data_IF_892374535298
#
_entry.id   IF_892374535298
#
_cell.length_a   1.000
_cell.length_b   1.000
_cell.length_c   1.000
_cell.angle_alpha   90.00
_cell.angle_beta   90.00
_cell.angle_gamma   90.00
#
_symmetry.space_group_name_H-M   'P 1'
#
loop_
_entity.id
_entity.type
_entity.pdbx_description
1 polymer ?
#
# COMPACT_ATOMS: atom_id res chain seq x y z
N UNK A 1 5.30 -19.89 17.77
CA UNK A 1 6.17 -19.58 16.76
C UNK A 1 6.83 -20.60 16.85
N UNK A 2 7.41 -20.88 15.64
CA UNK A 2 8.65 -22.36 14.95
C UNK A 2 9.72 -21.35 15.71
N UNK A 3 10.65 -22.41 16.49
CA UNK A 3 11.76 -21.73 17.30
C UNK A 3 13.34 -22.84 16.85
N UNK A 4 13.04 -23.12 15.57
CA UNK A 4 14.10 -23.98 15.26
C UNK A 4 14.48 -23.87 13.73
N UNK A 5 13.85 -22.81 12.93
CA UNK A 5 13.70 -23.01 11.82
C UNK A 5 13.16 -21.91 11.13
N UNK A 6 13.30 -21.22 9.95
CA UNK A 6 12.61 -20.31 9.37
C UNK A 6 11.84 -20.88 8.59
N UNK A 7 10.67 -20.20 8.43
CA UNK A 7 9.39 -20.20 7.94
C UNK A 7 9.43 -19.56 6.65
N UNK A 8 9.25 -21.24 5.55
CA UNK A 8 9.50 -20.39 4.38
C UNK A 8 8.62 -20.00 3.89
N UNK A 9 9.03 -18.90 3.61
CA UNK A 9 8.14 -18.03 2.45
C UNK A 9 6.98 -18.57 1.31
N UNK A 10 5.70 -18.80 1.08
CA UNK A 10 5.21 -19.13 0.18
C UNK A 10 5.26 -18.18 -0.98
N UNK A 11 5.73 -18.29 -2.58
CA UNK A 11 5.77 -17.93 -3.74
C UNK A 11 3.59 -16.96 -4.23
N UNK A 12 3.91 -16.14 -4.35
CA UNK A 12 2.53 -15.37 -4.47
C UNK A 12 2.64 -15.77 -6.30
N UNK A 13 1.63 -16.43 -6.09
CA UNK A 13 1.00 -17.05 -7.66
C UNK A 13 0.95 -15.86 -8.80
N UNK A 14 0.94 -15.59 -9.91
CA UNK A 14 0.64 -14.59 -10.59
C UNK A 14 -0.49 -14.99 -11.14
N UNK A 15 -0.77 -13.36 -11.46
CA UNK A 15 -2.71 -13.55 -11.95
C UNK A 15 -2.79 -13.56 -13.39
N UNK A 16 -3.81 -14.45 -13.43
CA UNK A 16 -4.03 -14.56 -14.84
C UNK A 16 -3.95 -14.04 -15.35
N UNK A 17 -5.15 -12.66 -15.39
CA UNK A 17 -5.20 -11.72 -16.55
C UNK A 17 -3.82 -11.06 -16.95
N UNK A 18 -3.20 -10.10 -15.60
CA UNK A 18 -2.41 -9.33 -16.01
C UNK A 18 -1.02 -10.13 -15.91
N UNK A 19 -0.74 -11.23 -15.40
CA UNK A 19 0.81 -12.08 -15.21
C UNK A 19 1.86 -11.39 -13.88
N UNK A 20 1.09 -10.76 -12.96
CA UNK A 20 1.34 -9.91 -11.97
C UNK A 20 1.29 -10.48 -10.51
N UNK A 21 2.16 -10.80 -9.96
CA UNK A 21 2.44 -11.00 -8.44
C UNK A 21 1.54 -9.77 -7.89
N UNK A 22 2.59 -8.35 -8.03
CA UNK A 22 1.48 -7.44 -7.17
C UNK A 22 0.36 -7.08 -7.58
N UNK A 23 -0.41 -7.54 -8.46
CA UNK A 23 -2.17 -7.44 -8.80
C UNK A 23 -2.69 -9.09 -7.81
N UNK A 24 -1.95 -9.77 -7.39
CA UNK A 24 -2.46 -10.96 -6.71
C UNK A 24 -2.47 -10.75 -5.21
N UNK A 25 -1.15 -9.33 -5.33
CA UNK A 25 -1.05 -9.37 -3.51
C UNK A 25 -2.01 -8.23 -3.60
N UNK A 26 -2.32 -7.54 -4.49
CA UNK A 26 -3.42 -6.16 -4.18
C UNK A 26 -4.95 -7.01 -4.07
N UNK A 27 -5.33 -7.59 -4.68
CA UNK A 27 -6.15 -8.79 -4.43
C UNK A 27 -6.14 -9.29 -3.22
N UNK A 28 -6.00 -10.00 -3.04
CA UNK A 28 -5.80 -10.60 -1.88
C UNK A 28 -5.74 -9.51 -0.15
N UNK A 29 -5.41 -8.08 -0.80
CA UNK A 29 -5.52 -7.48 0.38
C UNK A 29 -6.56 -6.69 0.62
N UNK A 30 -7.53 -6.24 -0.68
CA UNK A 30 -8.85 -6.15 -1.05
C UNK A 30 -9.53 -7.22 -0.37
N UNK A 31 -9.61 -7.91 -0.39
CA UNK A 31 -10.80 -9.33 -0.33
C UNK A 31 -10.72 -8.88 1.17
N UNK A 32 -12.31 -9.29 1.57
CA UNK A 32 -12.98 -9.38 2.61
C UNK A 32 -13.50 -11.06 2.99
N UNK A 33 -13.52 -11.48 3.91
CA UNK A 33 -14.82 -12.37 4.34
C UNK A 33 -14.72 -13.59 3.42
N UNK A 34 -13.03 -14.08 2.69
CA UNK A 34 -12.51 -14.91 1.64
C UNK A 34 -13.52 -14.59 0.49
N UNK A 35 -14.06 -13.54 -0.01
CA UNK A 35 -14.81 -13.51 -0.94
C UNK A 35 -13.83 -13.23 -2.35
N UNK A 36 -12.96 -13.54 -2.32
CA UNK A 36 -12.12 -13.10 -3.86
C UNK A 36 -12.33 -12.85 -4.83
N UNK A 37 -13.10 -13.60 -5.44
CA UNK A 37 -13.75 -13.51 -6.72
C UNK A 37 -14.76 -11.70 -7.06
N UNK A 38 -15.16 -11.85 -5.92
CA UNK A 38 -15.85 -10.07 -5.63
C UNK A 38 -14.14 -9.13 -5.55
N UNK A 39 -13.26 -9.58 -4.99
CA UNK A 39 -12.34 -8.58 -5.21
C UNK A 39 -11.21 -8.82 -6.06
N UNK A 40 -11.40 -9.88 -7.15
CA UNK A 40 -11.09 -9.71 -7.99
C UNK A 40 -11.40 -8.64 -9.68
N UNK A 41 -12.80 -8.81 -9.54
CA UNK A 41 -13.86 -8.22 -10.26
C UNK A 41 -13.76 -6.56 -9.82
N UNK A 42 -13.83 -6.26 -8.23
CA UNK A 42 -13.47 -4.99 -8.62
C UNK A 42 -11.64 -4.07 -8.97
N UNK A 43 -11.27 -5.35 -8.29
CA UNK A 43 -9.33 -5.12 -9.46
C UNK A 43 -9.71 -4.77 -10.79
N UNK A 44 -10.36 -5.60 -11.11
CA UNK A 44 -10.13 -5.71 -12.56
C UNK A 44 -10.98 -4.61 -13.82
N UNK A 45 -12.54 -4.37 -12.96
CA UNK A 45 -13.31 -3.53 -13.34
C UNK A 45 -12.49 -1.77 -13.08
N UNK A 46 -11.98 -1.78 -11.87
CA UNK A 46 -11.07 -0.53 -11.55
C UNK A 46 -10.43 -0.16 -12.39
N UNK A 47 -9.04 -1.31 -12.97
CA UNK A 47 -8.09 -1.18 -14.24
C UNK A 47 -8.96 -0.94 -15.56
N UNK A 48 -9.90 -1.56 -16.12
CA UNK A 48 -10.51 -1.10 -17.22
C UNK A 48 -11.29 0.46 -17.11
N UNK A 49 -11.70 0.79 -16.13
CA UNK A 49 -11.68 2.03 -16.02
C UNK A 49 -10.69 3.55 -15.89
N UNK A 50 -9.84 2.83 -15.35
CA UNK A 50 -8.85 3.70 -15.40
C UNK A 50 -8.05 3.43 -16.91
N UNK A 51 -8.17 2.77 -17.97
CA UNK A 51 -8.06 2.49 -19.71
C UNK A 51 -8.80 3.18 -19.97
N UNK A 52 -9.99 3.15 -19.67
CA UNK A 52 -11.18 4.46 -20.61
C UNK A 52 -11.01 5.65 -20.11
N UNK A 53 -10.43 6.15 -18.92
CA UNK A 53 -10.22 7.54 -18.47
C UNK A 53 -8.93 8.16 -18.80
N UNK A 54 -7.79 7.34 -18.87
CA UNK A 54 -6.55 8.00 -19.20
C UNK A 54 -6.64 7.46 -20.36
N UNK A 55 -6.73 6.51 -20.97
CA UNK A 55 -5.93 6.00 -22.68
C UNK A 55 -4.68 4.68 -22.05
N UNK A 56 -4.21 5.03 -21.07
CA UNK A 56 -2.69 4.58 -20.77
C UNK A 56 -2.60 3.23 -20.58
N UNK A 57 -1.79 1.90 -20.46
CA UNK A 57 -1.67 1.25 -20.19
C UNK A 57 -1.96 0.96 -18.47
N UNK A 58 -3.30 0.44 -17.92
CA UNK A 58 -3.64 0.34 -17.17
C UNK A 58 -2.66 -0.25 -15.55
N UNK A 59 -2.07 -1.52 -16.07
CA UNK A 59 -1.07 -1.90 -15.17
C UNK A 59 0.67 -0.74 -15.09
N UNK A 60 0.57 -0.04 -16.08
CA UNK A 60 1.89 1.16 -15.91
C UNK A 60 1.09 2.04 -14.51
N UNK A 61 -0.20 2.75 -15.03
CA UNK A 61 -0.64 3.15 -13.96
C UNK A 61 -0.88 3.11 -12.67
N UNK A 62 -1.16 1.62 -12.41
CA UNK A 62 -1.05 1.24 -11.12
C UNK A 62 0.10 0.91 -10.60
N UNK A 63 0.96 0.77 -11.34
CA UNK A 63 2.50 -0.12 -10.57
C UNK A 63 2.98 1.67 -10.25
N UNK A 64 2.67 2.22 -11.11
CA UNK A 64 3.00 4.04 -10.50
C UNK A 64 2.35 4.68 -9.52
N UNK A 65 1.14 4.04 -9.21
CA UNK A 65 0.37 4.82 -7.85
C UNK A 65 1.20 3.78 -6.86
N UNK A 66 1.41 2.56 -6.84
CA UNK A 66 1.58 1.75 -6.06
C UNK A 66 3.35 2.07 -5.55
N UNK A 67 4.32 2.49 -6.58
CA UNK A 67 5.71 3.53 -6.39
C UNK A 67 5.50 4.41 -4.99
N UNK A 68 4.38 5.40 -5.75
CA UNK A 68 4.57 6.90 -5.54
C UNK A 68 4.01 6.60 -3.75
N UNK A 69 3.14 5.41 -3.67
CA UNK A 69 2.70 5.93 -2.15
C UNK A 69 3.67 4.64 -1.57
N UNK A 70 5.14 4.08 -1.57
CA UNK A 70 6.06 3.53 -0.88
C UNK A 70 6.37 4.38 0.23
N UNK A 71 6.33 4.27 1.39
CA UNK A 71 7.05 4.59 2.39
C UNK A 71 8.91 4.13 2.51
N UNK A 72 9.47 5.19 2.26
CA UNK A 72 11.44 4.90 3.07
C UNK A 72 11.55 4.61 4.19
N UNK A 73 10.90 5.93 5.30
CA UNK A 73 10.71 5.97 6.72
C UNK A 73 9.22 5.18 6.88
N UNK A 74 9.69 4.77 8.74
CA UNK A 74 8.33 4.32 9.58
C UNK A 74 8.99 5.40 10.71
N UNK A 75 8.06 5.65 11.81
CA UNK A 75 8.16 5.64 13.26
C UNK A 75 7.94 4.93 14.02
N UNK A 76 8.58 4.09 14.80
CA UNK A 76 8.38 3.29 15.58
C UNK A 76 8.74 4.00 16.96
N UNK A 77 7.74 3.38 17.89
CA UNK A 77 7.53 3.70 19.42
C UNK A 77 8.65 2.87 20.24
N UNK A 78 9.76 3.27 20.81
CA UNK A 78 11.06 2.57 21.66
C UNK A 78 10.76 3.52 23.54
N UNK A 79 10.73 2.58 24.50
CA UNK A 79 10.85 2.81 25.58
C UNK A 79 12.05 3.27 25.85
N UNK A 80 12.79 4.15 26.41
CA UNK A 80 14.43 4.02 27.08
C UNK A 80 14.34 4.97 28.24
N UNK A 81 14.54 4.34 29.05
CA UNK A 81 15.00 5.11 30.67
C UNK A 81 13.78 5.33 31.05
N UNK A 82 12.29 4.41 30.48
CA UNK A 82 11.11 4.80 31.36
C UNK A 82 10.36 5.90 30.19
N UNK A 83 11.01 6.23 29.32
CA UNK A 83 10.22 6.91 28.86
C UNK A 83 10.27 6.55 27.25
N UNK A 84 8.78 6.98 26.24
CA UNK A 84 8.78 6.52 24.99
C UNK A 84 8.77 7.53 24.19
N UNK A 85 10.15 7.13 23.56
CA UNK A 85 10.74 7.85 21.92
C UNK A 85 10.04 7.20 20.69
N UNK A 86 9.94 8.40 19.48
CA UNK A 86 9.29 7.88 18.60
C UNK A 86 10.77 8.01 17.53
N UNK A 87 11.30 6.33 17.32
CA UNK A 87 12.69 6.56 16.40
C UNK A 87 12.22 6.30 15.18
N UNK A 88 12.38 7.08 13.91
CA UNK A 88 13.01 6.84 12.88
C UNK A 88 13.17 5.54 12.37
N UNK A 89 12.89 4.97 11.22
CA UNK A 89 13.35 3.21 10.89
C UNK A 89 13.42 3.26 9.70
N UNK A 90 14.45 3.21 8.63
CA UNK A 90 14.14 2.22 7.29
C UNK A 90 13.17 1.17 7.45
N UNK A 91 12.45 1.33 6.25
CA UNK A 91 11.23 0.26 5.79
C UNK A 91 11.47 -0.52 4.52
N UNK A 92 11.37 -1.78 5.27
CA UNK A 92 12.18 -3.03 4.85
C UNK A 92 11.26 -2.92 3.15
N UNK A 93 11.80 -3.57 1.82
CA UNK A 93 11.55 -3.54 0.90
C UNK A 93 9.90 -4.29 1.04
N UNK A 94 9.73 -5.41 1.08
CA UNK A 94 8.82 -6.07 1.60
C UNK A 94 7.19 -5.83 2.39
N UNK A 95 7.82 -4.75 3.48
CA UNK A 95 6.91 -3.99 4.17
C UNK A 95 6.65 -2.99 3.21
N UNK A 96 7.40 -1.76 2.60
CA UNK A 96 6.82 -0.61 1.87
C UNK A 96 6.07 -1.31 1.03
N UNK A 97 6.04 -2.55 0.05
CA UNK A 97 4.96 -2.89 -0.33
C UNK A 97 3.38 -3.35 0.21
N UNK A 98 3.55 -3.84 1.18
CA UNK A 98 2.41 -3.87 2.24
C UNK A 98 2.06 -3.15 2.71
N UNK A 99 2.53 -1.56 2.96
CA UNK A 99 2.42 -0.33 3.38
C UNK A 99 1.85 0.13 2.19
N UNK A 100 2.06 0.33 1.37
CA UNK A 100 1.26 1.14 0.37
C UNK A 100 0.62 0.46 -0.16
N UNK A 101 -0.06 -0.74 -0.40
CA UNK A 101 -1.16 -1.74 -0.77
C UNK A 101 -2.51 -1.67 0.73
N UNK A 102 -1.61 -1.93 1.33
CA UNK A 102 -3.39 -1.59 2.70
C UNK A 102 -3.22 0.00 2.72
N UNK A 103 -2.80 1.23 2.56
CA UNK A 103 -2.87 2.76 2.60
C UNK A 103 -4.08 3.02 1.23
N UNK A 104 -3.35 3.04 0.22
CA UNK A 104 -4.27 2.66 -0.93
C UNK A 104 -5.27 2.12 -0.98
N UNK A 105 -5.51 0.62 -0.45
CA UNK A 105 -7.24 -0.02 -0.09
C UNK A 105 -8.03 0.66 0.75
N UNK A 106 -7.27 1.05 2.33
CA UNK A 106 -8.06 1.65 3.13
C UNK A 106 -8.39 2.90 2.34
N UNK A 107 -7.71 4.17 1.98
CA UNK A 107 -7.84 5.20 1.59
C UNK A 107 -9.45 5.32 0.42
N UNK A 108 -8.95 4.14 -0.94
CA UNK A 108 -9.87 4.17 -1.11
C UNK A 108 -11.64 3.83 -0.54
N UNK A 109 -11.34 2.99 -0.01
CA UNK A 109 -12.61 2.77 0.86
C UNK A 109 -13.46 3.43 1.82
N UNK A 110 -12.57 4.57 2.16
CA UNK A 110 -12.85 5.80 2.66
C UNK A 110 -13.43 6.92 2.29
N UNK A 111 -13.15 6.58 0.83
CA UNK A 111 -13.63 8.07 -0.30
C UNK A 111 -14.60 8.06 0.08
N UNK A 112 -15.29 9.62 -0.26
CA UNK A 112 -16.70 9.71 -0.49
C UNK A 112 -17.15 10.01 -1.91
N UNK A 113 -16.30 10.06 -2.86
CA UNK A 113 -16.35 10.90 -4.34
C UNK A 113 -16.55 8.67 -5.29
N UNK A 114 -17.41 8.69 -5.72
CA UNK A 114 -18.12 7.37 -6.30
C UNK A 114 -19.12 6.88 -5.61
N UNK A 115 -20.03 6.12 -6.45
CA UNK A 115 -21.03 4.83 -5.92
C UNK A 115 -20.19 3.73 -5.54
N UNK A 116 -19.61 3.27 -6.01
CA UNK A 116 -18.72 1.93 -6.07
C UNK A 116 -17.87 1.73 -5.54
N UNK A 117 -17.55 0.31 -5.35
CA UNK A 117 -15.66 0.18 -4.51
C UNK A 117 -14.82 0.18 -5.96
N UNK A 118 -15.12 0.09 -6.95
CA UNK A 118 -14.81 0.18 -8.10
C UNK A 118 -14.40 1.24 -8.57
N UNK A 119 -15.07 2.63 -8.77
CA UNK A 119 -15.30 3.65 -8.88
C UNK A 119 -13.95 4.20 -7.93
N UNK A 120 -14.23 4.12 -6.64
CA UNK A 120 -13.62 4.54 -5.67
C UNK A 120 -11.76 4.23 -5.58
N UNK A 121 -11.79 2.94 -6.14
CA UNK A 121 -10.26 2.64 -6.16
C UNK A 121 -10.04 2.94 -7.17
N UNK A 122 -10.19 2.86 -8.37
CA UNK A 122 -10.09 3.57 -9.51
C UNK A 122 -9.45 5.48 -9.74
N UNK A 123 -10.24 5.81 -8.63
CA UNK A 123 -10.33 7.55 -8.37
C UNK A 123 -8.39 7.43 -8.03
N UNK A 124 -8.58 6.85 -6.83
CA UNK A 124 -7.41 6.91 -5.75
C UNK A 124 -5.99 6.33 -6.40
N UNK A 125 -6.14 5.61 -7.09
CA UNK A 125 -5.37 4.84 -8.16
C UNK A 125 -4.21 6.45 -8.68
N UNK A 126 -5.53 6.74 -9.79
CA UNK A 126 -5.52 7.76 -10.42
C UNK A 126 -4.77 8.96 -10.21
N UNK A 127 -5.03 8.76 -8.65
CA UNK A 127 -4.63 10.05 -7.91
C UNK A 127 -2.94 9.97 -7.48
N UNK A 128 -3.21 8.99 -7.00
CA UNK A 128 -1.90 8.19 -6.24
C UNK A 128 -0.35 8.35 -7.94
N UNK A 129 -1.09 7.80 -8.82
CA UNK A 129 -0.02 8.12 -9.91
C UNK A 129 0.20 9.19 -10.05
N UNK A 130 -0.42 10.35 -9.53
CA UNK A 130 -0.33 11.75 -9.90
C UNK A 130 0.12 12.45 -8.64
N UNK A 131 0.74 12.17 -7.62
CA UNK A 131 1.52 12.15 -6.51
C UNK A 131 -0.13 13.08 -5.79
N UNK A 132 -1.35 12.96 -5.70
CA UNK A 132 -2.47 13.02 -5.17
C UNK A 132 -3.08 12.36 -4.81
N UNK A 133 -4.15 12.59 -3.73
CA UNK A 133 -4.85 11.70 -2.74
C UNK A 133 -4.64 11.34 -1.01
N UNK A 134 -5.26 10.63 -0.90
CA UNK A 134 -5.02 10.08 0.67
C UNK A 134 -3.98 9.55 1.05
N UNK A 135 -3.83 8.10 0.49
CA UNK A 135 -2.99 7.46 0.29
C UNK A 135 -1.45 7.80 0.68
N UNK A 136 -1.32 9.08 -0.97
CA UNK A 136 0.01 9.90 -0.91
C UNK A 136 0.29 10.56 0.12
N UNK A 137 -0.88 11.63 0.95
CA UNK A 137 -0.83 12.73 1.82
C UNK A 137 -0.18 11.42 3.47
N UNK A 138 -0.33 10.18 3.64
CA UNK A 138 -0.56 9.43 4.52
C UNK A 138 0.96 9.14 4.90
N UNK A 139 2.06 9.10 3.35
CA UNK A 139 2.87 8.54 3.26
C UNK A 139 4.21 10.21 3.12
N UNK A 140 3.54 10.96 3.07
CA UNK A 140 3.98 12.58 3.09
C UNK A 140 4.36 12.73 5.33
N UNK A 141 3.00 12.36 5.43
CA UNK A 141 2.84 12.67 6.91
C UNK A 141 3.76 11.86 7.94
N UNK A 142 3.92 10.86 7.64
CA UNK A 142 4.64 9.38 7.79
C UNK A 142 6.03 10.12 7.74
N UNK A 143 6.81 10.55 6.50
CA UNK A 143 7.85 10.64 6.08
C UNK A 143 8.23 12.20 7.25
N UNK A 144 6.89 13.17 7.35
CA UNK A 144 7.09 14.40 8.06
C UNK A 144 7.11 13.88 9.45
N UNK A 145 6.27 12.64 10.08
CA UNK A 145 7.09 12.25 11.63
C UNK A 145 8.30 11.86 11.30
N UNK A 146 8.47 10.91 10.64
CA UNK A 146 10.24 10.16 10.96
C UNK A 146 11.36 11.86 11.08
N UNK A 147 11.27 12.70 9.99
CA UNK A 147 12.14 14.25 9.70
C UNK A 147 11.78 15.01 11.00
N UNK A 148 10.27 15.20 12.12
CA UNK A 148 10.31 15.43 13.18
C UNK A 148 11.06 15.08 14.28
N UNK A 149 11.32 13.66 14.53
CA UNK A 149 11.90 12.44 15.05
C UNK A 149 13.72 12.58 14.60
N UNK A 150 14.35 12.96 13.57
CA UNK A 150 15.06 12.88 13.69
C UNK A 150 16.35 12.49 14.56
N UNK A 151 16.13 13.61 15.41
CA UNK A 151 16.99 13.88 17.01
C UNK A 151 16.77 12.05 17.70
N UNK A 152 16.37 11.61 17.54
CA UNK A 152 16.02 10.54 18.05
C UNK A 152 16.70 8.68 17.16
N UNK A 153 16.95 9.25 15.90
CA UNK A 153 17.77 8.16 15.30
C UNK A 153 18.33 7.51 16.04
N UNK A 154 19.30 7.40 16.81
CA UNK A 154 20.20 7.20 17.47
C UNK A 154 19.79 6.19 18.57
N UNK A 155 18.90 5.95 18.47
CA UNK A 155 18.07 5.45 19.59
C UNK A 155 17.83 3.96 18.78
N UNK A 156 17.56 3.83 17.41
CA UNK A 156 17.79 2.61 16.60
C UNK A 156 18.83 1.49 16.99
N UNK A 157 18.74 0.44 16.81
CA UNK A 157 19.27 -0.70 16.51
C UNK A 157 19.20 -1.32 15.09
#
# INVERSE_FOLDING_TARGET
>A
MPRRREIPKRDVPLDPIYSSSLVTRFISTLMRDGKRSTAERIMYSSLSSIQEKTGDDPLKVFKKAVENVKPALEVKSRRVGGSNYQVPVEVNPNRRLSLSIRWLVGFARSRGDGKTMQEKLANELMDAANLRGGAVKKREDTHRMAEANKAFAHYRW
#
